data_IF_285399877275
#
_entry.id   IF_285399877275
#
_cell.length_a   1.000
_cell.length_b   1.000
_cell.length_c   1.000
_cell.angle_alpha   90.00
_cell.angle_beta   90.00
_cell.angle_gamma   90.00
#
_symmetry.space_group_name_H-M   'P 1'
#
loop_
_entity.id
_entity.type
_entity.pdbx_description
1 polymer ?
#
# COMPACT_ATOMS: atom_id res chain seq x y z
N UNK A 1 26.36 6.04 -11.99
CA UNK A 1 25.52 5.96 -10.90
C UNK A 1 25.29 4.48 -10.48
N UNK A 2 25.21 3.97 -9.56
CA UNK A 2 24.81 3.25 -9.42
C UNK A 2 23.19 2.42 -9.27
N UNK A 3 23.13 1.64 -10.25
CA UNK A 3 21.25 1.60 -10.48
C UNK A 3 21.04 1.30 -9.23
N UNK A 4 19.04 1.48 -9.17
CA UNK A 4 18.87 1.51 -7.85
C UNK A 4 18.47 0.22 -7.41
N UNK A 5 17.96 -0.99 -8.52
CA UNK A 5 18.06 -2.00 -7.96
C UNK A 5 19.40 -2.86 -7.25
N UNK A 6 20.27 -2.48 -8.01
CA UNK A 6 21.52 -2.69 -6.92
C UNK A 6 21.72 -2.20 -5.44
N UNK A 7 21.15 -1.00 -5.55
CA UNK A 7 21.06 -0.35 -4.21
C UNK A 7 19.78 -0.85 -3.52
N UNK A 8 18.75 -1.53 -3.49
CA UNK A 8 17.41 -2.22 -3.23
C UNK A 8 18.46 -3.87 -2.76
N UNK A 9 19.12 -4.11 -3.63
CA UNK A 9 19.77 -5.56 -3.22
C UNK A 9 20.69 -5.34 -1.99
N UNK A 10 21.74 -4.46 -2.25
CA UNK A 10 22.79 -3.34 -0.66
C UNK A 10 21.75 -4.08 0.63
N UNK A 11 20.67 -2.79 0.39
CA UNK A 11 20.30 -2.87 1.64
C UNK A 11 19.42 -4.02 2.00
N UNK A 12 18.61 -4.52 1.54
CA UNK A 12 17.89 -5.81 1.43
C UNK A 12 19.15 -6.92 2.29
N UNK A 13 20.67 -7.21 1.78
CA UNK A 13 21.66 -7.79 2.29
C UNK A 13 21.75 -6.92 3.67
N UNK A 14 21.87 -6.22 3.82
CA UNK A 14 22.41 -5.44 5.21
C UNK A 14 21.27 -5.27 6.08
N UNK A 15 20.23 -5.36 5.75
CA UNK A 15 19.15 -5.98 6.47
C UNK A 15 18.93 -6.83 7.31
N UNK A 16 19.37 -8.19 5.97
CA UNK A 16 19.60 -9.54 5.86
C UNK A 16 20.20 -9.77 7.71
N UNK A 17 21.51 -9.16 7.22
CA UNK A 17 22.63 -9.04 8.17
C UNK A 17 22.24 -9.01 9.61
N UNK A 18 21.86 -7.56 9.67
CA UNK A 18 21.78 -7.14 10.99
C UNK A 18 20.56 -7.95 11.88
N UNK A 19 19.52 -8.61 11.03
CA UNK A 19 18.45 -9.61 11.39
C UNK A 19 18.81 -10.91 11.76
N UNK A 20 20.02 -11.74 11.16
CA UNK A 20 20.51 -12.77 10.82
C UNK A 20 21.46 -12.67 12.08
N UNK A 21 22.40 -11.53 12.64
CA UNK A 21 22.66 -11.33 14.44
C UNK A 21 22.03 -11.23 15.31
N UNK A 22 21.00 -11.22 15.20
CA UNK A 22 19.86 -11.20 15.73
C UNK A 22 18.86 -12.15 16.37
N UNK A 23 18.67 -12.91 15.27
CA UNK A 23 18.38 -14.48 15.21
C UNK A 23 19.21 -15.50 15.89
N UNK A 24 20.66 -15.04 15.52
CA UNK A 24 21.82 -16.11 16.45
C UNK A 24 22.02 -15.57 17.71
N UNK A 25 21.82 -14.35 18.32
CA UNK A 25 22.95 -13.59 19.69
C UNK A 25 21.56 -12.99 20.53
N UNK A 26 20.01 -12.84 19.69
CA UNK A 26 19.37 -12.20 20.33
C UNK A 26 19.06 -10.95 20.21
N UNK A 27 18.03 -10.57 20.06
CA UNK A 27 17.64 -9.24 19.88
C UNK A 27 18.12 -8.23 20.87
N UNK A 28 18.87 -8.65 22.27
CA UNK A 28 19.57 -7.68 22.70
C UNK A 28 21.02 -7.40 22.68
N UNK A 29 21.89 -7.84 21.63
CA UNK A 29 23.01 -8.32 21.04
C UNK A 29 23.06 -7.07 19.95
N UNK A 30 21.89 -6.25 19.22
CA UNK A 30 22.07 -5.36 18.32
C UNK A 30 22.21 -3.98 19.20
N UNK A 31 23.39 -3.03 18.56
CA UNK A 31 23.85 -1.73 19.12
C UNK A 31 22.66 -1.05 18.27
N UNK A 32 21.99 0.41 19.24
CA UNK A 32 21.04 1.21 19.00
C UNK A 32 21.83 1.91 17.32
N UNK A 33 22.75 1.67 17.24
CA UNK A 33 22.91 2.02 16.06
C UNK A 33 22.43 1.31 14.71
N UNK A 34 22.76 -0.34 14.75
CA UNK A 34 22.23 -0.92 14.10
C UNK A 34 20.62 -1.25 13.79
N UNK A 35 19.90 -1.25 14.87
CA UNK A 35 18.51 -0.86 14.92
C UNK A 35 18.36 0.48 14.36
N UNK A 36 18.98 1.37 14.47
CA UNK A 36 19.01 2.33 13.53
C UNK A 36 18.86 2.48 12.12
N UNK A 37 20.07 1.88 11.95
CA UNK A 37 20.38 1.62 10.40
C UNK A 37 19.43 0.90 10.08
N UNK A 38 19.05 -0.05 10.49
CA UNK A 38 17.69 -1.45 10.00
C UNK A 38 16.78 -0.32 9.49
N UNK A 39 16.08 0.40 10.47
CA UNK A 39 15.14 1.39 10.20
C UNK A 39 15.09 2.52 9.30
N UNK A 40 16.34 3.09 8.95
CA UNK A 40 16.32 4.25 8.00
C UNK A 40 16.43 3.03 6.55
N UNK A 41 17.17 1.86 6.27
CA UNK A 41 17.27 1.23 5.07
C UNK A 41 15.95 0.89 5.11
N UNK A 42 14.78 0.45 5.98
CA UNK A 42 13.47 0.13 5.27
C UNK A 42 12.99 1.12 4.99
N UNK A 43 13.19 2.77 5.58
CA UNK A 43 12.62 3.83 4.76
C UNK A 43 12.97 4.18 4.01
N UNK A 44 14.45 3.65 3.37
CA UNK A 44 15.06 4.17 2.14
C UNK A 44 14.08 3.00 1.16
N UNK A 45 14.32 1.50 1.52
CA UNK A 45 13.54 0.99 0.40
C UNK A 45 12.26 0.77 0.34
N UNK A 46 11.26 1.38 1.15
CA UNK A 46 9.87 2.00 0.97
C UNK A 46 10.10 3.25 -0.06
N UNK A 47 10.56 4.09 0.25
CA UNK A 47 10.53 5.37 -0.95
C UNK A 47 10.63 5.13 -2.46
N UNK A 48 11.83 3.77 -2.75
CA UNK A 48 12.30 3.15 -3.77
C UNK A 48 10.76 2.76 -4.23
N UNK A 49 10.46 2.03 -3.49
CA UNK A 49 8.92 1.48 -4.09
C UNK A 49 7.95 1.93 -4.50
N UNK A 50 7.71 3.24 -3.84
CA UNK A 50 6.86 4.38 -3.61
C UNK A 50 7.06 5.14 -4.94
N UNK A 51 8.43 5.15 -5.41
CA UNK A 51 8.81 6.27 -6.52
C UNK A 51 8.34 4.87 -7.74
N UNK A 52 8.93 3.28 -7.57
CA UNK A 52 8.36 2.35 -8.16
C UNK A 52 7.20 2.34 -9.42
N UNK A 53 6.31 2.37 -8.00
CA UNK A 53 4.46 2.33 -7.56
C UNK A 53 4.37 3.44 -8.81
N UNK A 54 4.93 4.62 -8.52
CA UNK A 54 4.25 5.77 -9.58
C UNK A 54 4.42 6.05 -10.83
N UNK A 55 5.48 5.70 -11.19
CA UNK A 55 5.64 5.54 -12.31
C UNK A 55 5.08 4.46 -13.25
N UNK A 56 4.82 3.63 -12.91
CA UNK A 56 3.97 2.22 -13.39
C UNK A 56 2.67 2.76 -13.43
N UNK A 57 2.52 3.70 -12.27
CA UNK A 57 0.53 4.11 -12.64
C UNK A 57 0.84 5.28 -13.31
N UNK A 58 1.71 6.47 -13.98
CA UNK A 58 1.86 7.42 -14.95
C UNK A 58 1.74 6.28 -16.30
N UNK A 59 2.31 5.31 -16.39
CA UNK A 59 2.43 4.41 -17.62
C UNK A 59 1.51 4.29 -18.04
N UNK A 60 0.81 3.74 -16.73
CA UNK A 60 -0.49 3.16 -17.40
C UNK A 60 -1.70 4.18 -18.17
N UNK A 61 -1.14 5.18 -16.74
CA UNK A 61 -2.34 6.38 -17.43
C UNK A 61 -2.07 7.56 -18.35
N UNK A 62 -1.30 7.41 -18.59
CA UNK A 62 -1.03 8.26 -19.78
C UNK A 62 -0.13 7.72 -20.99
N UNK A 63 -0.08 6.22 -21.31
CA UNK A 63 0.80 5.80 -22.29
C UNK A 63 2.07 5.95 -21.89
N UNK A 64 3.02 4.86 -22.58
CA UNK A 64 4.91 5.40 -22.42
C UNK A 64 4.88 6.60 -22.82
N UNK A 65 5.28 7.43 -22.74
CA UNK A 65 5.52 8.69 -23.22
C UNK A 65 7.06 8.25 -23.02
N UNK A 66 8.11 9.27 -23.71
CA UNK A 66 9.47 9.32 -23.91
C UNK A 66 10.16 10.13 -22.14
N UNK A 67 9.03 10.40 -21.43
CA UNK A 67 9.71 11.19 -20.18
C UNK A 67 9.18 10.08 -19.27
N UNK A 68 8.45 9.35 -19.42
CA UNK A 68 8.07 8.04 -18.58
C UNK A 68 9.05 6.99 -18.70
N UNK A 69 9.10 6.49 -20.09
CA UNK A 69 10.53 6.04 -20.42
C UNK A 69 12.12 6.24 -19.99
N UNK A 70 11.88 7.18 -19.61
CA UNK A 70 13.38 7.65 -19.46
C UNK A 70 13.42 7.37 -17.46
N UNK A 71 12.45 8.23 -17.43
CA UNK A 71 11.96 7.72 -15.75
C UNK A 71 11.61 6.41 -15.21
N UNK A 72 11.04 5.73 -15.77
CA UNK A 72 11.39 3.88 -16.03
C UNK A 72 12.53 3.54 -16.12
N UNK A 73 13.54 3.78 -17.12
CA UNK A 73 14.98 3.36 -16.85
C UNK A 73 15.71 3.96 -16.14
N UNK A 74 15.55 5.06 -15.48
CA UNK A 74 16.31 5.65 -13.92
C UNK A 74 15.99 4.74 -12.87
N UNK A 75 14.73 4.44 -12.64
CA UNK A 75 14.07 3.81 -11.39
C UNK A 75 14.07 2.25 -11.34
N UNK A 76 14.23 1.36 -12.72
CA UNK A 76 14.08 0.03 -13.11
C UNK A 76 15.11 -0.51 -13.64
N UNK A 77 16.18 0.88 -14.04
CA UNK A 77 17.10 -0.17 -15.38
C UNK A 77 16.72 -0.65 -16.71
N UNK A 78 17.87 -0.62 -17.31
CA UNK A 78 17.52 -1.16 -19.01
C UNK A 78 16.48 -2.05 -19.27
N UNK A 79 16.61 -3.26 -18.59
CA UNK A 79 15.44 -4.07 -18.13
C UNK A 79 14.63 -4.13 -17.80
N UNK A 80 13.90 -2.57 -16.87
CA UNK A 80 12.47 -2.51 -17.09
C UNK A 80 11.50 -2.05 -18.24
N UNK A 81 12.15 -1.79 -19.47
CA UNK A 81 11.73 -1.20 -20.70
C UNK A 81 11.49 -2.43 -21.31
N UNK A 82 11.88 -3.86 -21.67
CA UNK A 82 11.51 -5.00 -22.08
C UNK A 82 10.03 -5.40 -21.80
N UNK A 83 9.43 -4.75 -20.18
CA UNK A 83 8.42 -5.14 -19.49
C UNK A 83 7.34 -4.18 -20.01
N UNK A 84 7.41 -2.88 -20.10
CA UNK A 84 6.81 -2.06 -20.31
C UNK A 84 6.57 -1.48 -21.87
N UNK A 85 7.33 -1.91 -23.02
CA UNK A 85 7.50 -1.94 -24.25
C UNK A 85 6.51 -3.27 -24.95
N UNK A 86 6.01 -4.13 -24.35
CA UNK A 86 4.91 -5.25 -24.32
C UNK A 86 3.72 -5.38 -23.95
N UNK A 87 2.96 -4.21 -23.49
CA UNK A 87 1.67 -4.48 -22.69
C UNK A 87 1.11 -3.94 -23.76
N UNK A 88 0.95 -4.69 -25.17
CA UNK A 88 -0.42 -4.66 -25.59
C UNK A 88 -1.39 -6.30 -24.80
N UNK A 89 -2.13 -5.58 -24.45
CA UNK A 89 -3.64 -5.76 -23.75
C UNK A 89 -3.41 -7.39 -23.22
N UNK A 90 -2.92 -7.73 -22.67
CA UNK A 90 -2.99 -9.04 -21.90
C UNK A 90 -2.86 -8.74 -20.19
N UNK A 91 -4.49 -8.15 -19.19
CA UNK A 91 -4.10 -8.05 -18.25
C UNK A 91 -2.69 -8.33 -16.97
N UNK A 92 -2.32 -7.60 -16.55
CA UNK A 92 -1.30 -7.48 -15.42
C UNK A 92 -2.47 -8.62 -14.30
N UNK A 93 -2.22 -9.65 -14.38
CA UNK A 93 -2.94 -10.20 -12.73
C UNK A 93 -2.29 -9.86 -11.96
N UNK A 94 -3.18 -8.22 -11.64
CA UNK A 94 -2.63 -7.84 -10.25
C UNK A 94 -2.14 -8.95 -9.20
N UNK A 95 -1.08 -8.58 -8.03
CA UNK A 95 -0.97 -9.38 -7.23
C UNK A 95 -2.38 -9.94 -6.21
N UNK A 96 -2.11 -11.59 -5.81
CA UNK A 96 -3.45 -11.38 -5.47
C UNK A 96 -3.65 -11.34 -3.96
N UNK A 97 -2.69 -10.60 -3.54
CA UNK A 97 -2.38 -10.02 -2.27
C UNK A 97 -2.49 -8.23 -1.73
N UNK A 98 -3.47 -7.51 -1.11
CA UNK A 98 -3.00 -6.63 -0.81
C UNK A 98 -2.11 -6.74 0.15
N UNK A 99 -1.24 -6.09 0.14
CA UNK A 99 0.10 -5.38 1.37
C UNK A 99 -0.31 -6.93 2.45
N UNK A 100 0.94 -7.43 2.69
CA UNK A 100 1.05 -8.13 3.89
C UNK A 100 1.69 -7.57 4.84
N UNK A 101 2.97 -6.80 4.42
CA UNK A 101 3.83 -6.13 5.24
C UNK A 101 3.11 -4.67 5.14
N UNK A 102 3.07 -3.91 6.76
CA UNK A 102 3.26 -2.41 6.58
C UNK A 102 3.53 -1.63 5.54
N UNK A 103 3.19 -0.50 5.07
CA UNK A 103 3.37 0.40 3.92
C UNK A 103 2.99 1.66 4.88
N UNK A 104 3.88 2.52 3.98
CA UNK A 104 3.61 3.89 4.77
C UNK A 104 2.93 4.86 3.24
N UNK A 105 1.43 5.02 3.48
CA UNK A 105 1.13 5.59 2.78
C UNK A 105 1.13 7.23 2.16
N UNK A 106 0.60 7.89 1.40
CA UNK A 106 0.97 9.38 1.08
C UNK A 106 0.35 10.62 1.69
N UNK A 107 -0.51 9.88 2.86
CA UNK A 107 -1.15 10.68 4.15
C UNK A 107 -0.12 10.66 5.38
N UNK A 108 0.96 9.88 5.14
CA UNK A 108 1.96 9.55 5.88
C UNK A 108 1.87 8.48 7.15
N UNK A 109 0.64 8.10 6.98
CA UNK A 109 -0.06 6.98 7.70
C UNK A 109 0.36 5.35 7.26
N UNK A 110 0.61 4.61 8.49
CA UNK A 110 0.60 3.10 8.11
C UNK A 110 -0.41 2.63 7.68
N UNK A 111 -0.74 1.60 6.61
CA UNK A 111 -1.36 0.86 6.47
C UNK A 111 -0.87 -0.75 6.47
N UNK A 112 -1.87 -1.86 6.86
CA UNK A 112 -1.25 -3.09 6.42
C UNK A 112 -2.57 -3.95 6.34
N UNK A 113 -2.66 -4.88 4.95
CA UNK A 113 -4.04 -5.64 5.13
C UNK A 113 -4.05 -6.15 6.35
N UNK A 114 -5.30 -6.39 6.84
CA UNK A 114 -6.11 -7.35 7.94
C UNK A 114 -6.20 -8.64 7.24
N UNK A 115 -5.56 -9.73 7.91
CA UNK A 115 -5.94 -11.06 7.34
C UNK A 115 -6.77 -11.83 7.16
N UNK A 116 -8.04 -11.63 8.11
CA UNK A 116 -9.66 -11.56 8.03
C UNK A 116 -10.11 -10.71 6.87
N UNK A 117 -9.61 -10.26 6.49
CA UNK A 117 -10.32 -9.71 5.00
C UNK A 117 -9.39 -10.01 3.65
N UNK A 118 -8.32 -10.82 3.84
CA UNK A 118 -7.33 -11.18 2.75
C UNK A 118 -7.56 -12.15 2.01
N UNK A 119 -7.60 -12.52 1.10
CA UNK A 119 -7.43 -13.78 0.44
C UNK A 119 -6.16 -14.47 0.39
N UNK A 120 -6.31 -15.38 0.84
CA UNK A 120 -5.02 -16.13 1.27
C UNK A 120 -4.12 -16.30 2.28
N UNK A 121 -4.36 -15.47 3.19
CA UNK A 121 -4.36 -15.06 4.69
C UNK A 121 -4.77 -15.88 5.31
N UNK A 122 -3.62 -16.65 5.95
CA UNK A 122 -4.26 -17.13 8.03
C UNK A 122 -5.42 -16.44 8.22
N UNK A 123 -6.68 -17.05 8.39
CA UNK A 123 -7.59 -16.42 8.90
C UNK A 123 -8.77 -15.40 8.35
N UNK A 124 -8.53 -15.76 6.86
CA UNK A 124 -9.23 -15.17 6.14
C UNK A 124 -10.57 -15.96 6.02
N UNK A 125 -11.39 -15.21 5.76
CA UNK A 125 -13.25 -15.59 6.18
C UNK A 125 -14.18 -15.18 4.85
N UNK A 126 -14.40 -15.37 3.60
CA UNK A 126 -15.24 -14.48 2.60
C UNK A 126 -16.29 -13.85 3.47
N UNK A 127 -17.16 -14.22 4.39
CA UNK A 127 -18.43 -13.90 5.49
C UNK A 127 -17.91 -12.64 6.19
N UNK A 128 -16.34 -12.34 6.49
CA UNK A 128 -16.16 -11.10 7.29
C UNK A 128 -16.02 -10.12 6.11
N UNK A 129 -16.29 -10.27 4.86
CA UNK A 129 -15.84 -8.76 3.56
C UNK A 129 -14.39 -9.06 2.80
N UNK A 130 -14.50 -8.86 1.84
CA UNK A 130 -13.14 -9.01 1.07
C UNK A 130 -12.24 -7.69 0.35
N UNK A 131 -11.29 -7.53 1.48
CA UNK A 131 -10.76 -6.20 1.32
C UNK A 131 -10.25 -5.88 -0.51
N UNK A 132 -10.65 -4.25 -0.61
CA UNK A 132 -10.57 -4.07 -2.25
C UNK A 132 -9.38 -3.65 -2.55
N UNK A 133 -8.63 -4.55 -4.00
CA UNK A 133 -7.24 -4.50 -4.44
C UNK A 133 -6.38 -3.21 -4.65
N UNK A 134 -7.34 -2.17 -4.59
CA UNK A 134 -6.66 -0.37 -4.38
C UNK A 134 -6.91 -0.53 -2.98
N UNK A 135 -6.96 -0.87 -2.08
CA UNK A 135 -7.59 -0.55 -0.46
C UNK A 135 -6.47 0.63 -0.13
N UNK A 136 -4.89 0.35 -0.63
CA UNK A 136 -4.07 1.24 0.11
C UNK A 136 -3.98 2.66 -0.62
N UNK A 137 -4.55 2.76 -2.12
CA UNK A 137 -4.94 3.83 -3.11
C UNK A 137 -6.02 4.68 -2.02
N UNK A 138 -7.28 4.17 -1.83
CA UNK A 138 -8.42 4.22 -1.33
C UNK A 138 -7.50 4.94 0.23
N UNK A 139 -7.16 4.11 0.82
CA UNK A 139 -6.63 4.89 2.01
C UNK A 139 -5.94 5.98 1.93
N UNK A 140 -4.91 5.90 1.31
CA UNK A 140 -3.61 7.07 1.03
C UNK A 140 -4.35 8.14 1.26
N UNK A 141 -5.55 8.05 0.11
CA UNK A 141 -6.49 9.05 -0.07
C UNK A 141 -8.02 9.56 1.05
N UNK A 142 -7.98 8.77 1.40
CA UNK A 142 -8.87 8.66 3.27
C UNK A 142 -9.07 9.87 3.87
N UNK A 143 -10.16 10.50 4.24
CA UNK A 143 -10.60 11.32 5.41
C UNK A 143 -10.45 10.73 6.30
N UNK A 144 -9.95 11.82 7.40
CA UNK A 144 -10.26 11.46 9.21
C UNK A 144 -11.53 11.98 9.56
N UNK A 145 -12.08 11.23 10.52
CA UNK A 145 -13.47 11.53 11.21
C UNK A 145 -13.19 10.76 12.55
N UNK A 146 -13.30 11.28 13.33
CA UNK A 146 -13.15 10.55 14.76
C UNK A 146 -11.61 9.62 15.03
N UNK A 147 -12.08 8.50 15.24
CA UNK A 147 -11.15 7.53 15.25
C UNK A 147 -11.05 6.75 13.95
N UNK A 148 -11.84 7.00 12.98
CA UNK A 148 -12.07 5.85 11.61
C UNK A 148 -11.77 6.86 10.32
N UNK A 149 -11.09 6.31 9.29
CA UNK A 149 -10.77 6.59 7.98
C UNK A 149 -12.01 6.64 7.29
N UNK A 150 -12.03 7.48 6.13
CA UNK A 150 -13.23 6.71 4.58
C UNK A 150 -12.94 7.94 3.41
N UNK A 151 -12.83 6.69 2.58
CA UNK A 151 -12.33 6.99 1.02
C UNK A 151 -13.45 6.49 0.25
N UNK A 152 -13.67 7.07 -0.77
CA UNK A 152 -14.83 7.24 -2.13
C UNK A 152 -13.86 6.35 -3.23
N UNK A 153 -14.49 5.16 -3.61
CA UNK A 153 -14.21 4.49 -4.58
C UNK A 153 -14.50 5.15 -6.04
N UNK A 154 -13.96 4.50 -7.29
CA UNK A 154 -14.68 4.63 -8.35
C UNK A 154 -16.75 4.25 -8.41
N UNK A 155 -16.64 3.75 -8.10
CA UNK A 155 -18.56 3.14 -7.91
C UNK A 155 -18.72 3.56 -7.60
N UNK A 156 -18.96 4.67 -6.46
CA UNK A 156 -19.26 5.59 -5.16
C UNK A 156 -19.26 5.29 -4.20
N UNK A 157 -18.88 3.74 -3.51
CA UNK A 157 -19.02 3.19 -2.30
C UNK A 157 -18.02 4.10 -1.53
N UNK A 158 -18.48 3.70 -0.37
CA UNK A 158 -17.52 4.60 0.69
C UNK A 158 -16.88 3.31 1.59
N UNK A 159 -15.46 3.52 1.75
CA UNK A 159 -14.60 2.42 2.43
C UNK A 159 -14.15 3.31 3.51
N UNK A 160 -14.39 1.97 4.84
CA UNK A 160 -14.27 2.35 6.03
C UNK A 160 -12.90 1.97 6.55
N UNK A 161 -11.79 2.32 7.02
CA UNK A 161 -10.38 2.23 7.63
C UNK A 161 -10.66 2.11 9.03
N UNK A 162 -10.30 1.36 10.22
CA UNK A 162 -9.55 1.40 11.36
C UNK A 162 -7.81 1.05 11.97
N UNK A 163 -7.87 1.94 12.71
CA UNK A 163 -6.64 1.41 13.21
C UNK A 163 -6.54 0.95 14.27
N UNK A 164 -5.33 0.08 14.52
CA UNK A 164 -5.10 -1.11 15.33
C UNK A 164 -4.05 -0.21 16.24
N UNK A 165 -3.94 -0.98 18.16
CA UNK A 165 -3.32 -0.50 19.07
C UNK A 165 -1.80 -0.28 18.43
N UNK A 166 -1.19 -0.71 17.27
CA UNK A 166 -0.04 -0.77 16.94
C UNK A 166 0.60 0.56 16.38
N UNK A 167 -0.64 1.07 15.91
CA UNK A 167 -0.34 2.16 14.74
C UNK A 167 -1.00 2.21 13.26
N UNK A 168 -1.10 0.68 12.79
CA UNK A 168 -1.12 0.13 11.87
C UNK A 168 -2.81 0.08 11.49
N UNK A 169 -3.23 1.10 10.26
CA UNK A 169 -4.32 0.92 9.56
C UNK A 169 -4.80 -0.14 8.54
N UNK A 170 -6.67 -0.67 8.79
CA UNK A 170 -6.55 -1.29 8.08
C UNK A 170 -7.97 -1.49 7.43
N UNK A 171 -8.21 -1.78 6.39
CA UNK A 171 -9.75 -1.80 5.40
C UNK A 171 -10.66 -2.83 6.57
N UNK A 172 -11.69 -1.84 7.25
CA UNK A 172 -12.37 -2.67 8.05
C UNK A 172 -13.93 -2.93 7.29
N UNK A 173 -14.49 -2.43 6.07
CA UNK A 173 -15.58 -2.59 5.22
C UNK A 173 -16.14 -1.34 4.65
N UNK A 174 -17.09 -1.50 3.48
CA UNK A 174 -17.51 -0.27 2.60
C UNK A 174 -19.26 -0.59 2.64
N UNK A 175 -19.78 0.43 1.93
CA UNK A 175 -21.09 0.19 1.86
C UNK A 175 -21.19 -0.65 0.14
N UNK A 176 -20.58 -1.44 -0.25
CA UNK A 176 -20.43 -1.98 -1.53
C UNK A 176 -20.26 -2.95 -1.24
N UNK A 177 -19.90 -3.72 0.30
CA UNK A 177 -19.50 -5.06 0.57
C UNK A 177 -20.76 -5.59 1.00
N UNK A 178 -21.25 -6.64 0.87
CA UNK A 178 -22.25 -7.54 1.74
C UNK A 178 -21.99 -7.92 3.19
N UNK A 179 -21.07 -8.34 3.39
CA UNK A 179 -20.17 -9.24 4.18
C UNK A 179 -19.47 -8.69 5.46
N UNK A 180 -19.00 -7.14 4.98
CA UNK A 180 -18.49 -5.95 5.89
C UNK A 180 -19.14 -4.87 5.39
N UNK A 181 -20.19 -4.90 5.73
CA UNK A 181 -21.16 -3.68 5.30
C UNK A 181 -21.52 -2.45 6.02
N UNK A 182 -21.19 -1.33 5.54
CA UNK A 182 -21.18 -0.36 6.44
C UNK A 182 -22.33 0.71 5.81
N UNK A 183 -23.65 0.90 6.77
CA UNK A 183 -24.30 1.53 6.05
C UNK A 183 -24.27 3.14 5.93
N UNK A 184 -25.16 3.44 4.67
CA UNK A 184 -24.93 4.78 4.55
C UNK A 184 -25.24 5.79 5.63
N UNK A 185 -26.04 5.32 6.26
CA UNK A 185 -26.15 6.43 7.74
C UNK A 185 -25.16 6.29 8.75
N UNK A 186 -24.43 5.54 8.81
CA UNK A 186 -23.32 5.40 10.26
C UNK A 186 -21.84 6.14 9.34
N UNK A 187 -22.42 6.65 7.76
CA UNK A 187 -21.23 7.01 7.40
C UNK A 187 -21.12 8.75 7.80
N UNK A 188 -20.34 9.56 8.78
CA UNK A 188 -20.29 10.75 9.18
C UNK A 188 -21.07 12.20 8.84
N UNK A 189 -21.51 12.93 8.45
CA UNK A 189 -21.36 13.99 7.97
C UNK A 189 -21.20 14.91 7.21
N UNK A 190 -19.65 15.54 8.23
CA UNK A 190 -18.20 15.34 7.75
C UNK A 190 -18.19 14.45 6.79
N UNK A 191 -17.52 13.77 7.16
CA UNK A 191 -17.23 12.88 5.83
C UNK A 191 -18.13 12.98 4.56
N UNK A 192 -19.61 12.91 4.68
CA UNK A 192 -19.94 12.87 3.18
C UNK A 192 -19.93 14.59 2.51
N UNK A 193 -19.70 15.53 3.17
CA UNK A 193 -19.48 16.77 2.64
C UNK A 193 -17.51 16.77 2.54
N UNK A 194 -17.38 16.07 2.79
CA UNK A 194 -15.34 16.07 2.43
C UNK A 194 -15.04 15.41 1.16
N UNK A 195 -16.11 14.36 1.10
CA UNK A 195 -15.66 13.13 -0.22
C UNK A 195 -16.97 13.96 -1.20
N UNK A 196 -17.80 14.73 -1.14
CA UNK A 196 -18.51 15.40 -2.18
C UNK A 196 -19.77 14.70 -2.49
N UNK A 197 -20.18 13.98 -1.43
CA UNK A 197 -21.19 13.25 -1.53
C UNK A 197 -23.04 14.25 -1.46
N UNK A 198 -23.81 13.66 -2.20
CA UNK A 198 -24.67 14.26 -2.25
C UNK A 198 -25.56 14.26 -0.79
N UNK A 199 -26.06 15.76 -0.31
CA UNK A 199 -26.77 16.13 0.55
C UNK A 199 -27.51 15.03 1.47
N UNK A 200 -28.12 14.31 0.46
CA UNK A 200 -29.56 13.57 0.76
C UNK A 200 -28.94 11.97 -0.05
N UNK A 201 -27.60 11.77 0.50
CA UNK A 201 -26.76 10.22 0.57
C UNK A 201 -26.89 9.36 1.31
N UNK A 202 -28.27 8.10 0.67
CA UNK A 202 -28.90 7.40 2.03
C UNK A 202 -28.76 5.90 1.03
#
# INVERSE_FOLDING_TARGET
AKELRALQGDYSARIGEIQEKARMQGLDSLTPAEVRECADLRGAMSNIDASRNLVLHRAQVTGGSEETTQEIVKIMGQTGIAASAGVAAKGIKGSPIPVPDPVTTNNGLVYKSNPKHTPGQIGYHRNAGTEPKNSVELFGNSVASGKKRYALDSDGNVHQFTNTNDGTWHWSGSTGDKSAALSKSDVPSDVKKKLGLPEKWR
#
